data_IF_461011743681
#
_entry.id   IF_461011743681
#
_cell.length_a   1.000
_cell.length_b   1.000
_cell.length_c   1.000
_cell.angle_alpha   90.00
_cell.angle_beta   90.00
_cell.angle_gamma   90.00
#
_symmetry.space_group_name_H-M   'P 1'
#
loop_
_entity.id
_entity.type
_entity.pdbx_description
1 polymer ?
#
# COMPACT_ATOMS: atom_id res chain seq x y z
N UNK A 1 -18.46 52.51 28.85
CA UNK A 1 -18.67 51.48 27.55
C UNK A 1 -17.91 51.48 26.26
N UNK A 2 -16.88 50.21 26.28
CA UNK A 2 -16.11 49.63 25.16
C UNK A 2 -14.56 49.98 24.24
N UNK A 3 -13.85 49.60 24.96
CA UNK A 3 -12.06 49.13 24.27
C UNK A 3 -12.07 49.65 23.31
N UNK A 4 -10.72 50.00 22.87
CA UNK A 4 -10.32 50.38 21.45
C UNK A 4 -10.19 48.84 20.48
N UNK A 5 -10.52 49.06 19.23
CA UNK A 5 -10.43 48.07 17.88
C UNK A 5 -8.65 47.60 17.53
N UNK A 6 -8.37 46.56 18.33
CA UNK A 6 -7.57 45.53 17.63
C UNK A 6 -8.00 44.95 16.33
N UNK A 7 -7.41 45.38 15.24
CA UNK A 7 -7.96 44.58 14.21
C UNK A 7 -7.07 43.45 14.23
N UNK A 8 -7.01 42.58 15.20
CA UNK A 8 -5.99 40.88 14.66
C UNK A 8 -5.68 40.89 12.83
N UNK A 9 -4.57 40.43 12.35
CA UNK A 9 -4.38 39.93 11.23
C UNK A 9 -4.63 38.50 11.05
N UNK A 10 -5.65 37.85 10.98
CA UNK A 10 -5.91 36.54 10.64
C UNK A 10 -5.26 35.60 9.97
N UNK A 11 -3.78 35.89 9.94
CA UNK A 11 -2.81 34.87 9.62
C UNK A 11 -3.59 33.44 9.70
N UNK A 12 -4.33 33.29 8.91
CA UNK A 12 -5.05 31.45 8.92
C UNK A 12 -3.70 30.51 8.99
N UNK A 13 -3.66 30.48 9.98
CA UNK A 13 -2.98 28.72 9.89
C UNK A 13 -2.79 27.83 9.20
N UNK A 14 -3.45 27.67 7.95
CA UNK A 14 -3.91 26.81 7.12
C UNK A 14 -3.17 27.75 5.82
N UNK A 15 -2.61 28.71 5.87
CA UNK A 15 -1.83 28.79 5.04
C UNK A 15 -0.10 28.79 5.25
N UNK A 16 0.47 28.70 6.56
CA UNK A 16 1.47 28.06 6.74
C UNK A 16 2.12 26.65 6.54
N UNK A 17 0.93 25.63 6.82
CA UNK A 17 0.66 24.50 5.95
C UNK A 17 1.19 24.54 4.71
N UNK A 18 0.51 25.46 3.60
CA UNK A 18 0.66 25.41 2.64
C UNK A 18 2.11 26.24 2.13
N UNK A 19 2.61 26.77 2.88
CA UNK A 19 3.89 27.64 2.63
C UNK A 19 5.10 25.83 3.00
N UNK A 20 5.35 25.86 3.92
CA UNK A 20 5.84 24.17 4.33
C UNK A 20 5.60 23.09 3.79
N UNK A 21 4.63 22.74 2.64
CA UNK A 21 4.69 21.72 1.80
C UNK A 21 5.56 22.18 0.62
N UNK A 22 5.95 22.89 0.45
CA UNK A 22 7.10 23.30 -0.60
C UNK A 22 8.81 22.08 -0.65
N UNK A 23 8.90 22.27 0.96
CA UNK A 23 10.46 21.10 0.95
C UNK A 23 9.50 19.74 1.03
N UNK A 24 9.00 18.66 0.52
CA UNK A 24 8.70 17.19 0.80
C UNK A 24 10.27 16.97 -0.12
N UNK A 25 11.19 16.61 0.11
CA UNK A 25 12.84 16.45 -0.48
C UNK A 25 13.11 15.23 0.63
N UNK A 26 12.90 15.22 1.49
CA UNK A 26 13.32 14.04 2.76
C UNK A 26 13.17 13.01 2.90
N UNK A 27 14.22 11.84 2.65
CA UNK A 27 13.51 10.31 3.01
C UNK A 27 14.28 9.99 4.34
N UNK A 28 13.42 9.36 5.17
CA UNK A 28 13.96 9.53 6.54
C UNK A 28 13.91 7.71 6.95
N UNK A 29 14.62 6.96 6.79
CA UNK A 29 15.23 5.61 7.29
C UNK A 29 15.53 5.17 8.48
N UNK A 30 14.66 4.52 9.31
CA UNK A 30 14.82 3.72 9.98
C UNK A 30 15.13 1.90 10.13
N UNK A 31 15.70 2.04 8.85
CA UNK A 31 15.92 0.82 8.62
C UNK A 31 16.31 -0.05 9.47
N UNK A 32 16.28 -1.32 9.53
CA UNK A 32 17.26 -2.32 10.94
C UNK A 32 17.51 -1.66 12.39
N UNK A 33 16.38 -0.58 12.56
CA UNK A 33 16.34 -0.26 14.23
C UNK A 33 15.65 -0.49 14.49
N UNK A 34 15.82 -0.63 16.48
CA UNK A 34 14.41 -1.35 16.88
C UNK A 34 14.36 -0.87 17.32
N UNK A 35 12.53 -0.15 17.86
CA UNK A 35 12.08 0.61 18.07
C UNK A 35 11.00 0.45 18.74
N UNK A 36 11.04 0.63 19.89
CA UNK A 36 10.40 0.63 21.09
C UNK A 36 10.06 1.67 20.94
N UNK A 37 8.55 1.59 22.05
CA UNK A 37 7.61 2.63 22.31
C UNK A 37 8.14 4.54 22.65
N UNK A 38 9.31 4.53 23.36
CA UNK A 38 10.11 5.32 23.99
C UNK A 38 10.55 6.01 22.86
N UNK A 39 11.54 5.28 21.65
CA UNK A 39 11.47 5.63 20.76
C UNK A 39 10.59 6.27 19.47
N UNK A 40 9.62 5.58 19.67
CA UNK A 40 8.42 6.01 18.42
C UNK A 40 8.38 7.42 19.43
N UNK A 41 7.97 7.50 20.50
CA UNK A 41 7.47 8.25 20.98
C UNK A 41 8.62 10.26 21.13
N UNK A 42 9.79 9.63 20.54
CA UNK A 42 10.99 10.10 20.80
C UNK A 42 10.95 11.44 19.33
N UNK A 43 9.98 10.55 18.30
CA UNK A 43 9.94 10.81 16.62
C UNK A 43 8.88 11.61 16.04
N UNK A 44 7.99 11.84 17.74
CA UNK A 44 7.32 12.69 17.23
C UNK A 44 7.55 14.34 16.95
N UNK A 45 8.70 14.74 17.94
CA UNK A 45 8.85 16.19 17.17
C UNK A 45 9.19 16.15 16.22
N UNK A 46 10.43 15.06 15.68
CA UNK A 46 10.26 14.84 14.21
C UNK A 46 8.93 15.30 13.13
N UNK A 47 8.25 14.17 13.56
CA UNK A 47 7.06 14.12 12.38
C UNK A 47 6.39 15.13 12.61
N UNK A 48 5.95 16.15 13.66
CA UNK A 48 5.65 17.55 13.76
C UNK A 48 6.27 18.51 12.56
N UNK A 49 7.63 18.40 12.85
CA UNK A 49 8.25 19.30 11.90
C UNK A 49 8.48 19.52 10.44
N UNK A 50 8.62 18.36 10.31
CA UNK A 50 9.19 17.76 9.03
C UNK A 50 8.09 16.72 8.03
N UNK A 51 7.74 17.23 6.77
CA UNK A 51 6.96 16.07 5.76
C UNK A 51 8.44 15.57 5.05
N UNK A 52 7.82 14.23 5.00
CA UNK A 52 8.74 13.10 4.08
C UNK A 52 8.19 13.19 3.19
N UNK A 53 9.17 12.38 2.17
CA UNK A 53 8.40 11.70 1.47
C UNK A 53 8.41 10.51 1.12
N UNK A 54 9.55 9.72 2.06
CA UNK A 54 9.80 8.16 2.64
C UNK A 54 10.10 8.14 3.68
N UNK A 55 9.07 7.79 4.48
CA UNK A 55 9.74 6.87 5.65
C UNK A 55 9.74 5.09 5.51
N UNK A 56 11.36 4.96 5.98
CA UNK A 56 11.28 3.69 5.42
C UNK A 56 11.99 3.08 6.79
N UNK A 57 10.97 2.13 7.39
CA UNK A 57 11.07 1.39 8.09
C UNK A 57 11.30 -0.21 8.26
N UNK A 58 12.12 -0.37 7.32
CA UNK A 58 12.05 -1.69 6.58
C UNK A 58 13.26 -2.40 7.33
N UNK A 59 12.47 -3.94 7.90
CA UNK A 59 13.63 -4.24 9.18
C UNK A 59 13.65 -3.92 10.42
N UNK A 60 12.53 -2.47 10.62
CA UNK A 60 12.69 -2.12 11.68
C UNK A 60 12.54 -3.31 13.12
N UNK A 61 12.76 -3.48 13.89
CA UNK A 61 11.95 -3.96 14.89
C UNK A 61 10.87 -3.45 15.55
N UNK A 62 10.23 -2.89 14.90
CA UNK A 62 8.49 -2.01 15.52
C UNK A 62 8.25 -2.93 16.48
N UNK A 63 7.90 -2.97 17.73
CA UNK A 63 6.85 -3.00 18.76
C UNK A 63 5.91 -3.19 18.48
N UNK A 64 4.53 -3.94 18.63
CA UNK A 64 3.36 -3.51 18.48
C UNK A 64 2.54 -2.20 19.33
N UNK A 65 3.17 -1.39 20.19
CA UNK A 65 2.75 -0.20 20.91
C UNK A 65 3.69 0.78 20.15
N UNK A 66 4.84 0.85 19.89
CA UNK A 66 5.67 1.70 19.16
C UNK A 66 5.14 1.86 17.34
N UNK A 67 4.38 0.71 16.81
CA UNK A 67 4.07 0.37 15.66
C UNK A 67 2.70 1.68 15.84
N UNK A 68 1.92 1.08 16.75
CA UNK A 68 0.94 2.01 17.34
C UNK A 68 0.51 3.30 16.89
N UNK A 69 1.45 3.80 18.05
CA UNK A 69 1.99 5.10 18.33
C UNK A 69 2.32 6.18 16.58
N UNK A 70 3.51 5.16 16.04
CA UNK A 70 4.15 5.64 14.98
C UNK A 70 2.90 6.12 14.17
N UNK A 71 2.04 5.22 13.53
CA UNK A 71 0.98 5.09 12.60
C UNK A 71 0.28 5.92 13.18
N UNK A 72 -0.13 6.24 14.47
CA UNK A 72 -1.22 7.46 14.53
C UNK A 72 -0.93 8.93 14.48
N UNK A 73 0.89 9.21 14.82
CA UNK A 73 1.07 10.05 14.92
C UNK A 73 2.08 10.96 12.85
N UNK A 74 1.55 9.47 12.33
CA UNK A 74 2.18 9.72 11.11
C UNK A 74 0.70 10.29 10.65
N UNK A 75 -0.17 9.72 10.95
CA UNK A 75 -1.76 10.31 10.29
C UNK A 75 -1.98 11.53 10.58
N UNK A 76 -1.75 11.76 11.74
CA UNK A 76 -2.20 13.26 12.85
C UNK A 76 -1.14 14.14 11.71
N UNK A 77 -0.34 13.93 11.69
CA UNK A 77 0.76 15.04 11.19
C UNK A 77 0.93 14.93 9.57
N UNK A 78 0.13 13.93 8.70
CA UNK A 78 -0.12 13.59 7.45
C UNK A 78 2.33 13.81 6.82
N UNK A 79 2.53 12.94 7.72
CA UNK A 79 4.03 13.28 7.48
C UNK A 79 4.75 12.51 6.49
N UNK A 80 3.81 11.70 5.97
CA UNK A 80 4.84 10.96 4.83
C UNK A 80 4.43 10.43 3.34
N UNK A 81 4.30 10.82 2.16
CA UNK A 81 3.48 10.01 1.08
C UNK A 81 3.29 9.14 1.03
N UNK A 82 4.86 8.44 0.92
CA UNK A 82 5.58 6.65 1.19
C UNK A 82 5.65 6.25 2.19
N UNK A 83 5.46 4.98 2.41
CA UNK A 83 5.83 4.12 3.82
C UNK A 83 6.20 2.67 3.30
N UNK A 84 6.95 2.40 3.36
CA UNK A 84 7.83 1.35 3.51
C UNK A 84 8.11 0.45 5.14
N UNK A 85 6.94 -0.33 5.24
CA UNK A 85 7.22 -1.45 6.65
C UNK A 85 8.00 -2.48 6.27
N UNK A 86 8.80 -2.29 4.73
CA UNK A 86 9.12 -4.02 4.72
C UNK A 86 10.28 -4.80 6.06
N UNK A 87 9.59 -6.31 5.89
CA UNK A 87 10.86 -7.03 6.64
C UNK A 87 10.49 -6.34 8.19
N UNK A 88 9.17 -5.61 8.85
CA UNK A 88 8.76 -5.48 10.03
C UNK A 88 7.68 -6.41 10.24
N UNK A 89 8.02 -7.70 10.96
CA UNK A 89 7.28 -8.73 11.31
C UNK A 89 6.93 -8.42 12.72
N UNK A 90 7.14 -7.77 13.23
CA UNK A 90 6.97 -7.25 14.84
C UNK A 90 5.32 -6.41 15.32
N UNK A 91 4.99 -5.73 14.25
CA UNK A 91 4.28 -4.90 14.26
C UNK A 91 2.47 -5.46 15.46
N UNK A 92 2.69 -6.58 15.45
CA UNK A 92 1.65 -6.94 16.12
C UNK A 92 -0.03 -6.81 15.85
N UNK A 93 -0.77 -6.95 16.42
CA UNK A 93 -2.52 -6.58 15.49
C UNK A 93 -2.66 -5.31 15.85
N UNK A 94 -2.58 -4.37 17.18
CA UNK A 94 -2.19 -3.21 17.18
C UNK A 94 -1.65 -2.39 16.42
N UNK A 95 -0.89 -2.42 16.00
CA UNK A 95 -0.07 -1.95 14.71
C UNK A 95 -0.18 -2.02 13.31
N UNK A 96 -1.16 -3.23 12.70
CA UNK A 96 -1.64 -3.59 12.00
C UNK A 96 -3.05 -2.74 11.96
N UNK A 97 -3.79 -2.78 12.81
CA UNK A 97 -4.67 -1.92 12.65
C UNK A 97 -4.69 -0.29 13.09
N UNK A 98 -3.55 -0.15 13.80
CA UNK A 98 -3.15 1.35 13.21
C UNK A 98 -2.35 1.73 12.16
N UNK A 99 -2.06 1.12 11.04
CA UNK A 99 -1.74 1.48 9.83
C UNK A 99 -2.85 0.59 8.74
N UNK A 100 -3.69 -0.27 9.67
CA UNK A 100 -4.86 -0.19 8.13
C UNK A 100 -6.20 1.35 8.69
N UNK A 101 -5.95 1.88 9.71
CA UNK A 101 -6.48 3.08 9.99
C UNK A 101 -5.66 4.67 9.02
N UNK A 102 -4.40 4.21 9.21
CA UNK A 102 -3.67 5.10 8.83
C UNK A 102 -3.95 5.71 6.97
N UNK A 103 -4.21 4.12 6.40
CA UNK A 103 -4.34 3.87 4.61
C UNK A 103 -5.70 4.57 4.65
N UNK A 104 -6.74 4.32 5.54
CA UNK A 104 -8.03 4.85 5.08
C UNK A 104 -8.42 5.98 5.75
N UNK A 105 -7.87 6.93 6.33
CA UNK A 105 -7.78 8.37 6.47
C UNK A 105 -6.68 9.52 5.99
N UNK A 106 -5.08 9.00 5.65
CA UNK A 106 -4.57 9.65 4.99
C UNK A 106 -5.00 10.28 3.45
N UNK A 107 -4.45 11.60 3.93
CA UNK A 107 -4.76 12.42 2.63
C UNK A 107 -3.55 12.24 1.75
N UNK A 108 -2.34 11.88 2.32
CA UNK A 108 -1.05 12.41 1.77
C UNK A 108 -0.31 10.57 1.08
N UNK A 109 -0.54 9.88 1.33
CA UNK A 109 -0.14 8.54 1.37
C UNK A 109 -0.49 7.76 0.22
N UNK A 110 0.65 7.67 -0.84
CA UNK A 110 -0.19 7.34 -2.26
C UNK A 110 0.98 5.97 -2.18
N UNK A 111 1.63 5.57 -1.56
CA UNK A 111 2.63 4.51 -1.78
C UNK A 111 2.79 3.45 -0.27
N UNK A 112 2.41 2.32 -0.34
CA UNK A 112 3.17 1.51 0.93
C UNK A 112 3.70 0.50 -0.04
N UNK A 113 5.04 0.11 0.82
CA UNK A 113 5.60 -1.16 0.48
C UNK A 113 5.55 -2.07 2.07
N UNK A 114 4.79 -2.86 1.59
CA UNK A 114 5.32 -4.21 3.00
C UNK A 114 5.24 -5.54 2.58
N UNK A 115 6.95 -5.42 1.78
CA UNK A 115 7.68 -6.75 1.70
C UNK A 115 8.23 -7.41 2.13
N UNK A 116 8.25 -8.73 2.24
CA UNK A 116 8.73 -9.88 3.22
C UNK A 116 8.25 -10.07 4.64
N UNK A 117 6.83 -9.40 4.82
CA UNK A 117 6.04 -10.13 6.37
C UNK A 117 5.20 -10.86 5.73
N UNK A 118 4.94 -11.86 6.67
CA UNK A 118 3.84 -12.96 6.43
C UNK A 118 2.39 -12.19 6.43
N UNK A 119 1.35 -11.77 5.43
CA UNK A 119 0.06 -11.18 5.25
C UNK A 119 -0.87 -12.74 5.83
N UNK A 120 -0.52 -13.21 7.00
CA UNK A 120 -1.96 -14.14 6.78
C UNK A 120 -3.15 -13.49 7.68
N UNK A 121 -3.98 -14.58 7.62
CA UNK A 121 -5.63 -14.08 7.97
C UNK A 121 -5.58 -12.80 8.61
N UNK A 122 -5.29 -12.40 9.98
CA UNK A 122 -5.43 -11.09 10.42
C UNK A 122 -4.96 -9.81 9.55
N UNK A 123 -3.72 -10.24 9.68
CA UNK A 123 -2.87 -8.83 8.28
C UNK A 123 -3.35 -8.33 6.81
N UNK A 124 -3.72 -9.93 6.81
CA UNK A 124 -3.95 -9.69 5.30
C UNK A 124 -5.91 -9.07 5.04
N UNK A 125 -7.01 -9.32 6.30
CA UNK A 125 -7.86 -8.66 6.69
C UNK A 125 -7.60 -7.17 6.59
N UNK A 126 -7.22 -7.23 7.52
CA UNK A 126 -7.18 -5.58 8.03
C UNK A 126 -6.58 -4.55 6.82
N UNK A 127 -6.11 -4.86 6.23
CA UNK A 127 -5.10 -4.14 5.15
C UNK A 127 -6.29 -4.17 3.77
N UNK A 128 -6.80 -5.53 3.60
CA UNK A 128 -8.34 -5.25 2.88
C UNK A 128 -8.88 -4.70 3.57
N UNK A 129 -9.70 -4.43 4.28
CA UNK A 129 -10.49 -3.43 5.21
C UNK A 129 -10.13 -2.16 4.36
N UNK A 130 -8.71 -2.09 5.01
CA UNK A 130 -8.39 -0.56 4.43
C UNK A 130 -8.30 -0.14 3.25
N UNK A 131 -7.82 -0.72 2.14
CA UNK A 131 -8.28 -0.56 0.43
C UNK A 131 -9.28 -0.71 0.22
N UNK A 132 -10.80 -0.85 0.65
CA UNK A 132 -11.77 -0.53 0.47
C UNK A 132 -12.29 1.11 0.42
N UNK A 133 -11.47 1.81 1.23
CA UNK A 133 -11.50 3.29 0.88
C UNK A 133 -10.43 4.07 0.91
N UNK A 134 -8.81 2.97 0.68
CA UNK A 134 -7.79 3.81 0.55
C UNK A 134 -7.52 3.89 -0.92
N UNK A 135 -6.82 5.86 -0.79
CA UNK A 135 -6.27 6.26 -1.51
C UNK A 135 -5.09 5.73 -2.38
N UNK A 136 -4.20 4.94 -1.81
CA UNK A 136 -3.04 4.34 -2.14
C UNK A 136 -3.04 4.13 -3.94
N UNK A 137 -1.95 4.56 -4.58
CA UNK A 137 -2.13 4.11 -6.08
C UNK A 137 -0.70 3.27 -5.91
N UNK A 138 -0.17 2.86 -5.07
CA UNK A 138 1.40 1.54 -5.37
C UNK A 138 1.26 1.04 -4.62
N UNK A 139 1.04 -0.33 -4.39
CA UNK A 139 1.22 -1.33 -3.32
C UNK A 139 2.18 -2.55 -3.27
N UNK A 140 2.77 -2.57 -2.75
CA UNK A 140 3.83 -3.84 -3.38
C UNK A 140 3.96 -4.60 -1.80
N UNK A 141 3.35 -5.86 -2.39
CA UNK A 141 3.26 -6.72 -0.90
C UNK A 141 3.86 -8.08 -1.65
N UNK A 142 5.47 -8.11 -2.30
CA UNK A 142 6.44 -9.38 -2.54
C UNK A 142 6.95 -9.95 -1.18
N UNK A 143 6.69 -11.56 -1.71
CA UNK A 143 6.94 -12.45 -0.22
C UNK A 143 6.46 -12.48 1.13
N UNK A 144 5.23 -12.17 0.83
CA UNK A 144 4.04 -11.67 1.84
C UNK A 144 3.01 -12.99 2.01
N UNK A 145 3.90 -14.55 1.70
CA UNK A 145 2.83 -15.77 1.85
C UNK A 145 0.69 -15.04 1.50
N UNK A 146 0.68 -14.92 0.54
CA UNK A 146 -0.64 -14.16 -0.02
C UNK A 146 -1.44 -15.52 -1.11
N UNK A 147 -1.25 -16.91 -0.63
CA UNK A 147 -1.60 -17.77 -0.94
C UNK A 147 -3.63 -17.84 -0.65
N UNK A 148 -4.58 -18.87 -1.12
CA UNK A 148 -5.62 -18.99 -0.90
C UNK A 148 -7.10 -17.84 -0.02
N UNK A 149 -7.06 -17.99 1.18
CA UNK A 149 -7.54 -16.91 2.10
C UNK A 149 -7.18 -15.31 1.78
N UNK A 150 -5.77 -15.14 2.18
CA UNK A 150 -5.45 -13.76 2.62
C UNK A 150 -5.76 -13.49 1.12
N UNK A 151 -5.34 -14.19 0.16
CA UNK A 151 -5.54 -13.14 -1.17
C UNK A 151 -7.27 -13.01 -1.59
N UNK A 152 -8.42 -14.15 -1.06
CA UNK A 152 -9.64 -13.54 -1.96
C UNK A 152 -10.09 -12.98 -0.89
N UNK A 153 -9.53 -12.07 0.25
CA UNK A 153 -10.00 -11.57 1.30
C UNK A 153 -9.47 -9.77 0.22
N UNK A 154 -8.57 -10.01 0.27
CA UNK A 154 -7.63 -9.02 -0.70
C UNK A 154 -8.38 -8.55 -1.63
N UNK A 155 -8.28 -9.13 -2.72
CA UNK A 155 -8.62 -9.39 -3.76
C UNK A 155 -10.91 -8.71 -3.81
N UNK A 156 -10.95 -9.11 -3.20
CA UNK A 156 -12.66 -8.82 -2.71
C UNK A 156 -12.78 -7.33 -2.32
N UNK A 157 -11.93 -6.65 -1.32
CA UNK A 157 -11.44 -5.24 -1.31
C UNK A 157 -11.13 -4.49 -2.52
N UNK A 158 -9.93 -5.08 -3.63
CA UNK A 158 -9.08 -4.69 -4.62
C UNK A 158 -10.48 -4.40 -5.63
N UNK A 159 -11.54 -5.19 -6.21
CA UNK A 159 -12.87 -5.09 -6.77
C UNK A 159 -13.23 -4.12 -6.87
N UNK A 160 -13.73 -3.15 -5.41
CA UNK A 160 -14.17 -2.27 -5.53
C UNK A 160 -13.12 -0.99 -5.61
N UNK A 161 -12.03 -0.90 -4.92
CA UNK A 161 -11.27 -0.37 -5.12
C UNK A 161 -10.87 0.27 -6.15
N UNK A 162 -11.35 1.96 -5.99
CA UNK A 162 -11.14 2.92 -7.16
C UNK A 162 -9.52 3.60 -7.56
N UNK A 163 -8.43 3.50 -6.62
CA UNK A 163 -7.48 4.08 -6.84
C UNK A 163 -6.09 3.10 -7.01
N UNK A 164 -6.21 2.23 -6.50
CA UNK A 164 -5.09 1.68 -6.93
C UNK A 164 -4.46 1.44 -8.56
N UNK A 165 -3.39 2.00 -8.81
CA UNK A 165 -3.20 1.58 -10.28
C UNK A 165 -1.91 0.60 -10.57
N UNK A 166 -1.63 0.09 -9.66
CA UNK A 166 -0.25 -0.47 -9.39
C UNK A 166 0.20 -1.39 -8.28
N UNK A 167 -0.39 -3.03 -8.37
CA UNK A 167 -0.10 -3.89 -7.52
C UNK A 167 0.95 -5.00 -7.60
N UNK A 168 2.18 -5.38 -6.75
CA UNK A 168 3.00 -6.34 -6.60
C UNK A 168 3.16 -7.56 -6.11
N UNK A 169 2.90 -8.55 -6.59
CA UNK A 169 2.53 -9.40 -5.82
C UNK A 169 3.63 -10.41 -6.16
N UNK A 170 4.91 -10.73 -6.46
CA UNK A 170 5.85 -11.25 -6.64
C UNK A 170 6.44 -12.23 -5.21
N UNK A 171 6.32 -13.40 -5.81
CA UNK A 171 7.05 -14.66 -4.36
C UNK A 171 5.90 -14.90 -3.46
N UNK A 172 4.52 -14.49 -3.93
CA UNK A 172 3.51 -14.99 -3.06
C UNK A 172 2.92 -16.29 -3.04
N UNK A 173 3.83 -17.64 -3.42
CA UNK A 173 3.21 -18.78 -3.65
C UNK A 173 1.73 -18.68 -4.59
N UNK A 174 1.75 -18.09 -5.16
CA UNK A 174 0.45 -18.18 -6.12
C UNK A 174 0.67 -19.24 -6.94
N UNK A 175 -0.11 -20.48 -6.28
CA UNK A 175 0.80 -21.72 -7.45
C UNK A 175 -1.49 -22.51 -7.17
N UNK A 176 -2.45 -22.28 -6.86
CA UNK A 176 -3.50 -22.39 -6.76
C UNK A 176 -4.36 -22.34 -7.92
N UNK A 177 -5.61 -23.20 -8.70
CA UNK A 177 -6.63 -22.97 -9.57
C UNK A 177 -7.26 -21.66 -8.99
N UNK A 178 -7.63 -21.55 -7.56
CA UNK A 178 -8.49 -21.03 -7.25
C UNK A 178 -7.59 -19.61 -7.12
N UNK A 179 -6.33 -19.37 -6.73
CA UNK A 179 -5.87 -18.09 -6.90
C UNK A 179 -5.76 -17.55 -8.02
N UNK A 180 -5.46 -18.34 -8.88
CA UNK A 180 -5.80 -17.85 -10.73
C UNK A 180 -6.83 -17.44 -11.20
N UNK A 181 -8.27 -17.74 -10.21
CA UNK A 181 -9.47 -17.92 -10.66
C UNK A 181 -10.03 -16.49 -9.84
N UNK A 182 -8.94 -16.35 -8.34
CA UNK A 182 -8.89 -14.63 -7.88
C UNK A 182 -8.69 -13.70 -8.54
N UNK A 183 -7.65 -13.60 -9.26
CA UNK A 183 -6.90 -12.81 -9.99
C UNK A 183 -7.57 -12.17 -11.15
N UNK A 184 -8.30 -13.31 -11.94
CA UNK A 184 -8.50 -13.10 -13.18
C UNK A 184 -9.93 -12.32 -13.01
N UNK A 185 -10.97 -12.65 -11.51
CA UNK A 185 -11.88 -12.02 -11.43
C UNK A 185 -11.57 -10.46 -10.80
N UNK A 186 -10.38 -10.35 -10.27
CA UNK A 186 -9.60 -9.26 -9.57
C UNK A 186 -9.61 -8.32 -10.70
N UNK A 187 -9.17 -8.81 -12.08
CA UNK A 187 -9.01 -7.95 -13.19
C UNK A 187 -10.16 -7.59 -14.43
N UNK A 188 -11.50 -8.39 -14.29
CA UNK A 188 -12.83 -8.42 -14.75
C UNK A 188 -13.32 -7.43 -14.26
N UNK A 189 -12.97 -6.79 -12.89
CA UNK A 189 -14.07 -6.01 -12.13
C UNK A 189 -13.39 -4.65 -11.83
N UNK A 190 -12.12 -4.91 -11.57
CA UNK A 190 -11.28 -3.63 -11.02
C UNK A 190 -11.22 -2.73 -12.75
N UNK A 191 -11.05 -1.79 -12.68
CA UNK A 191 -10.71 -0.95 -13.58
C UNK A 191 -10.04 0.33 -13.58
N UNK A 192 -9.56 0.55 -11.93
CA UNK A 192 -8.18 1.47 -12.39
C UNK A 192 -7.23 0.75 -12.83
N UNK A 193 -6.83 -0.22 -11.97
CA UNK A 193 -5.11 -1.20 -12.01
C UNK A 193 -4.77 -1.56 -13.10
N UNK A 194 -3.55 -0.88 -13.58
CA UNK A 194 -3.02 -0.32 -14.84
C UNK A 194 -1.30 -1.38 -14.96
N UNK A 195 -1.14 -1.69 -13.23
CA UNK A 195 0.20 -2.74 -13.62
C UNK A 195 -0.03 -3.80 -12.69
N UNK A 196 0.10 -4.90 -12.76
CA UNK A 196 0.14 -6.22 -11.74
C UNK A 196 1.44 -7.09 -12.03
N UNK A 197 1.92 -7.42 -11.04
CA UNK A 197 3.44 -8.10 -11.05
C UNK A 197 2.91 -9.23 -10.24
N UNK A 198 3.11 -10.22 -11.23
CA UNK A 198 3.45 -11.93 -10.66
C UNK A 198 4.24 -12.52 -10.88
N UNK A 199 5.44 -12.07 -10.91
CA UNK A 199 6.94 -13.04 -11.16
C UNK A 199 6.79 -13.51 -9.62
N UNK A 200 7.71 -14.94 -10.40
CA UNK A 200 7.90 -15.69 -9.61
C UNK A 200 6.68 -16.39 -8.75
N UNK A 201 5.42 -16.31 -9.21
CA UNK A 201 4.24 -17.16 -8.69
C UNK A 201 3.88 -18.67 -9.65
N UNK A 202 3.57 -19.74 -9.57
CA UNK A 202 3.86 -21.37 -10.26
C UNK A 202 1.86 -20.91 -10.70
N UNK A 203 1.11 -19.72 -10.54
CA UNK A 203 -0.33 -19.66 -11.34
C UNK A 203 -0.02 -20.32 -12.26
N UNK A 204 0.71 -19.94 -13.21
CA UNK A 204 1.36 -20.53 -14.80
C UNK A 204 1.28 -21.69 -15.15
N UNK A 205 2.30 -22.35 -14.33
CA UNK A 205 2.97 -23.94 -14.67
C UNK A 205 1.90 -24.56 -14.98
N UNK A 206 0.42 -24.89 -14.18
CA UNK A 206 -0.79 -25.02 -14.29
C UNK A 206 -1.12 -24.91 -15.84
N UNK A 207 -0.73 -25.20 -17.21
CA UNK A 207 -1.14 -25.16 -18.18
C UNK A 207 -2.79 -24.98 -18.70
N UNK A 208 -3.68 -25.12 -17.01
CA UNK A 208 -4.86 -24.61 -17.20
C UNK A 208 -5.58 -23.31 -16.65
N UNK A 209 -4.32 -23.17 -15.70
CA UNK A 209 -4.88 -21.88 -14.87
C UNK A 209 -4.37 -20.68 -15.84
N UNK A 210 -3.10 -20.56 -16.20
CA UNK A 210 -2.43 -19.83 -17.04
C UNK A 210 -3.58 -19.43 -18.49
N UNK A 211 -4.27 -20.54 -19.46
CA UNK A 211 -5.36 -20.21 -19.92
C UNK A 211 -6.40 -19.96 -19.43
N UNK A 212 -6.56 -19.69 -18.31
CA UNK A 212 -8.25 -18.75 -17.43
C UNK A 212 -7.91 -17.37 -17.42
N UNK A 213 -6.14 -17.29 -16.92
CA UNK A 213 -6.24 -15.96 -16.85
C UNK A 213 -5.92 -14.72 -17.85
N UNK A 214 -5.23 -15.82 -19.14
CA UNK A 214 -5.21 -15.17 -20.25
C UNK A 214 -6.93 -15.02 -20.75
N UNK A 215 -7.62 -16.03 -21.03
CA UNK A 215 -8.87 -16.26 -21.31
C UNK A 215 -9.62 -15.14 -21.07
N UNK A 216 -9.08 -14.87 -19.66
CA UNK A 216 -10.24 -14.04 -19.09
C UNK A 216 -9.97 -12.37 -19.67
N UNK A 217 -8.70 -12.54 -19.60
CA UNK A 217 -8.12 -11.02 -19.78
C UNK A 217 -8.18 -10.62 -21.67
N UNK A 218 -8.24 -11.91 -22.62
CA UNK A 218 -8.76 -11.51 -23.83
C UNK A 218 -9.73 -11.05 -23.90
N UNK A 219 -10.95 -11.34 -22.60
CA UNK A 219 -12.19 -11.20 -23.32
C UNK A 219 -12.66 -9.64 -22.35
N UNK A 220 -12.11 -9.37 -21.38
CA UNK A 220 -11.72 -7.57 -21.15
C UNK A 220 -10.64 -7.06 -21.33
N UNK A 221 -10.71 -5.85 -21.97
CA UNK A 221 -10.64 -4.71 -22.44
C UNK A 221 -10.52 -3.71 -23.44
N UNK A 222 -11.58 -3.60 -23.86
CA UNK A 222 -11.25 -2.12 -24.43
C UNK A 222 -10.63 -0.98 -23.75
N UNK A 223 -9.50 -0.79 -23.73
CA UNK A 223 -9.34 0.82 -23.44
C UNK A 223 -7.48 1.05 -22.12
N UNK A 224 -7.79 -0.40 -21.41
CA UNK A 224 -6.88 -0.38 -20.42
C UNK A 224 -5.52 -0.92 -20.66
N UNK A 225 -4.14 -0.51 -20.99
CA UNK A 225 -2.84 -0.70 -20.97
C UNK A 225 -2.44 -1.67 -19.51
N UNK A 226 -3.17 -2.80 -19.50
CA UNK A 226 -2.64 -3.78 -18.39
C UNK A 226 -1.42 -4.06 -18.85
N UNK A 227 -0.13 -3.56 -18.04
CA UNK A 227 0.94 -4.72 -17.75
C UNK A 227 1.86 -5.26 -16.82
N UNK A 228 1.69 -6.54 -17.28
CA UNK A 228 2.06 -7.89 -16.44
C UNK A 228 3.48 -8.13 -16.75
N UNK A 229 4.42 -8.12 -15.21
CA UNK A 229 5.55 -8.39 -15.29
C UNK A 229 5.57 -9.86 -14.98
N UNK A 230 6.49 -10.77 -15.89
CA UNK A 230 6.54 -12.34 -15.02
C UNK A 230 8.01 -12.68 -15.41
N UNK A 231 8.74 -12.97 -14.42
CA UNK A 231 10.12 -13.55 -15.11
C UNK A 231 10.70 -12.78 -15.91
N UNK A 232 10.89 -11.27 -15.32
CA UNK A 232 11.66 -10.35 -16.07
C UNK A 232 10.61 -9.97 -17.13
N UNK A 233 9.74 -10.57 -18.30
CA UNK A 233 9.10 -10.18 -19.46
C UNK A 233 8.38 -9.45 -18.98
N UNK A 234 7.35 -8.44 -20.36
CA UNK A 234 7.14 -7.48 -19.55
C UNK A 234 5.55 -7.76 -20.81
N UNK A 235 4.73 -8.26 -20.89
CA UNK A 235 3.52 -8.46 -21.13
C UNK A 235 2.89 -7.24 -20.91
N UNK A 236 2.02 -6.93 -22.29
CA UNK A 236 1.49 -5.79 -22.76
C UNK A 236 -0.12 -6.15 -22.98
N UNK A 237 -1.25 -6.23 -22.30
CA UNK A 237 -2.59 -6.72 -22.58
C UNK A 237 -3.36 -5.16 -23.55
N UNK A 238 -3.12 -5.40 -24.54
CA UNK A 238 -3.48 -4.38 -25.60
C UNK A 238 -4.22 -5.30 -26.62
N UNK A 239 -5.63 -5.02 -26.49
CA UNK A 239 -6.55 -5.73 -27.61
C UNK A 239 -6.42 -6.21 -28.38
N UNK A 240 -5.04 -6.82 -28.55
CA UNK A 240 -4.86 -7.95 -29.88
C UNK A 240 -3.06 -8.13 -29.67
N UNK A 241 -2.76 -9.42 -29.60
CA UNK A 241 -1.66 -10.14 -28.97
C UNK A 241 -0.83 -9.97 -28.13
N UNK A 242 -1.00 -10.92 -27.22
CA UNK A 242 0.42 -10.98 -26.67
C UNK A 242 1.39 -11.69 -27.53
N UNK A 243 2.38 -10.71 -27.52
CA UNK A 243 3.80 -10.73 -28.26
C UNK A 243 4.87 -10.96 -26.85
N UNK A 244 5.01 -12.27 -27.18
CA UNK A 244 6.23 -12.83 -26.33
C UNK A 244 7.70 -12.31 -26.45
#
# INVERSE_FOLDING_TARGET
ALSPHHSKGLGCKKCWIIVLKLCICFDFSLSGVHLDYRSCESLEEILKSVQFNLINLQGAELEENGASSLMEMMLYYESATHLDISSSSSMGVSGWQALSWLLRQSGCLWRLDACNIPLLEFPAQALSKALLSSRLTVLHLENTCLSGKPLFTLVGALKKNAALQELYLCDNELNSYQDAMQLGELLKYNRTLRTIDLGNNAVSDSGKAAMCVCSLMSCLICGIKLTYIYNNTVFLASGLHLQS
#
